data_IF_830519192494
#
_entry.id   IF_830519192494
#
_cell.length_a   1.000
_cell.length_b   1.000
_cell.length_c   1.000
_cell.angle_alpha   90.00
_cell.angle_beta   90.00
_cell.angle_gamma   90.00
#
_symmetry.space_group_name_H-M   'P 1'
#
loop_
_entity.id
_entity.type
_entity.pdbx_description
1 polymer ?
#
# COMPACT_ATOMS: atom_id res chain seq x y z
N UNK A 1 5.26 -17.25 15.52
CA UNK A 1 4.09 -17.10 14.87
C UNK A 1 3.04 -16.41 15.72
N UNK A 2 2.39 -14.96 15.42
CA UNK A 2 1.35 -14.31 15.82
C UNK A 2 -0.31 -14.31 15.83
N UNK A 3 -0.68 -14.66 16.92
CA UNK A 3 -2.45 -15.06 16.92
C UNK A 3 -3.36 -13.79 16.22
N UNK A 4 -2.49 -13.07 15.70
CA UNK A 4 -3.37 -11.80 15.33
C UNK A 4 -2.71 -11.93 13.51
N UNK A 5 -1.57 -12.66 12.94
CA UNK A 5 -1.31 -12.69 11.48
C UNK A 5 -2.02 -13.98 11.92
N UNK A 6 -2.03 -15.27 12.55
CA UNK A 6 -3.42 -15.88 11.83
C UNK A 6 -4.86 -15.78 11.75
N UNK A 7 -5.23 -14.91 12.49
CA UNK A 7 -6.79 -14.61 12.85
C UNK A 7 -6.95 -13.68 11.48
N UNK A 8 -6.03 -12.55 11.24
CA UNK A 8 -6.11 -11.63 10.16
C UNK A 8 -6.08 -11.35 8.41
N UNK A 9 -5.46 -13.05 8.41
CA UNK A 9 -5.34 -13.21 6.85
C UNK A 9 -4.09 -13.42 6.20
N UNK A 10 -3.25 -14.02 5.36
CA UNK A 10 -2.15 -13.82 4.60
C UNK A 10 -1.52 -12.36 4.37
N UNK A 11 -2.50 -11.64 4.15
CA UNK A 11 -2.63 -10.22 3.55
C UNK A 11 -3.17 -8.77 3.65
N UNK A 12 -2.05 -8.23 5.22
CA UNK A 12 -2.83 -7.31 5.65
C UNK A 12 -2.36 -6.04 4.97
N UNK A 13 -1.68 -6.32 3.77
CA UNK A 13 -0.46 -4.78 3.55
C UNK A 13 0.32 -5.16 4.17
N UNK A 14 1.63 -4.23 3.71
CA UNK A 14 3.15 -3.60 3.62
C UNK A 14 3.27 -2.57 4.76
N UNK A 15 4.48 -2.40 5.67
CA UNK A 15 4.97 -0.90 6.14
C UNK A 15 5.89 -0.69 5.00
N UNK A 16 5.46 0.32 4.41
CA UNK A 16 6.58 1.09 3.46
C UNK A 16 7.04 2.41 3.98
N UNK A 17 8.36 2.64 3.54
CA UNK A 17 8.99 4.03 3.45
C UNK A 17 8.61 4.85 2.77
N UNK A 18 7.88 6.27 2.98
CA UNK A 18 7.18 7.04 1.91
C UNK A 18 7.20 8.32 2.87
N UNK A 19 8.33 8.81 2.59
CA UNK A 19 8.07 10.90 2.90
C UNK A 19 7.21 11.58 2.04
N UNK A 20 6.89 11.00 0.73
CA UNK A 20 6.12 11.91 -0.10
C UNK A 20 5.07 12.13 0.22
N UNK A 21 4.54 11.49 0.53
CA UNK A 21 2.66 10.92 0.98
C UNK A 21 2.40 11.10 1.98
N UNK A 22 1.30 11.46 2.54
CA UNK A 22 0.73 11.36 4.07
C UNK A 22 0.15 9.89 3.66
N UNK A 23 -0.68 9.39 4.42
CA UNK A 23 -1.41 8.07 4.51
C UNK A 23 -2.53 8.20 3.74
N UNK A 24 -3.54 9.21 4.12
CA UNK A 24 -4.57 9.65 3.44
C UNK A 24 -4.80 9.67 1.30
N UNK A 25 -3.70 10.43 1.39
CA UNK A 25 -2.81 10.37 0.15
C UNK A 25 -2.88 9.11 -0.41
N UNK A 26 -2.06 8.40 0.13
CA UNK A 26 -1.34 6.88 -0.31
C UNK A 26 -3.05 5.94 -0.41
N UNK A 27 -3.47 6.40 0.46
CA UNK A 27 -5.15 5.35 0.80
C UNK A 27 -5.57 5.52 -0.94
N UNK A 28 -5.74 7.30 -1.00
CA UNK A 28 -6.76 7.49 -2.92
C UNK A 28 -5.91 7.29 -3.95
N UNK A 29 -4.14 7.40 -3.62
CA UNK A 29 -3.49 6.64 -4.94
C UNK A 29 -3.94 5.51 -5.37
N UNK A 30 -3.87 4.38 -4.48
CA UNK A 30 -4.01 3.01 -4.06
C UNK A 30 -5.43 2.89 -4.40
N UNK A 31 -6.00 3.46 -4.00
CA UNK A 31 -7.68 3.55 -4.75
C UNK A 31 -7.84 3.72 -6.21
N UNK A 32 -7.22 4.92 -7.04
CA UNK A 32 -6.90 5.05 -8.15
C UNK A 32 -6.59 4.10 -9.27
N UNK A 33 -5.45 3.79 -8.66
CA UNK A 33 -4.66 2.62 -9.46
C UNK A 33 -5.53 1.46 -9.61
N UNK A 34 -6.20 0.62 -8.37
CA UNK A 34 -7.49 -0.53 -8.21
C UNK A 34 -8.08 -0.44 -8.97
N UNK A 35 -9.30 1.03 -9.03
CA UNK A 35 -9.77 1.57 -10.01
C UNK A 35 -9.78 1.50 -11.52
N UNK A 36 -8.84 2.12 -11.78
CA UNK A 36 -8.25 2.33 -13.21
C UNK A 36 -7.67 0.86 -13.81
N UNK A 37 -6.98 -0.02 -12.88
CA UNK A 37 -6.73 -1.52 -13.74
C UNK A 37 -7.85 -2.08 -13.73
N UNK A 38 -8.53 -2.19 -13.03
CA UNK A 38 -10.19 -3.05 -13.55
C UNK A 38 -10.95 -2.38 -14.48
N UNK A 39 -10.61 -1.32 -14.96
CA UNK A 39 -11.49 -0.65 -15.78
C UNK A 39 -10.80 -1.05 -17.38
N UNK A 40 -9.46 -0.99 -17.34
CA UNK A 40 -8.91 -1.19 -18.13
C UNK A 40 -8.52 -3.16 -18.77
N UNK A 41 -9.95 -3.84 -17.55
CA UNK A 41 -9.81 -5.23 -17.77
C UNK A 41 -8.89 -6.16 -17.22
N UNK A 42 -8.02 -5.48 -16.40
CA UNK A 42 -7.48 -6.28 -15.23
C UNK A 42 -8.15 -6.69 -13.75
N UNK A 43 -7.25 -7.88 -13.75
CA UNK A 43 -7.83 -8.53 -12.60
C UNK A 43 -6.95 -8.41 -11.26
N UNK A 44 -8.13 -7.65 -9.76
CA UNK A 44 -7.17 -7.70 -8.90
C UNK A 44 -6.97 -9.12 -8.00
N UNK A 45 -7.07 -9.81 -8.23
CA UNK A 45 -6.99 -11.27 -8.05
C UNK A 45 -5.61 -11.62 -7.88
N UNK A 46 -4.55 -12.10 -7.11
CA UNK A 46 -3.42 -12.59 -6.78
C UNK A 46 -2.86 -13.43 -7.87
N UNK A 47 -3.39 -15.03 -7.94
CA UNK A 47 -3.16 -15.43 -9.35
C UNK A 47 -3.29 -14.97 -10.59
N UNK A 48 -3.86 -13.91 -11.11
CA UNK A 48 -3.63 -13.55 -12.06
C UNK A 48 -3.12 -11.89 -12.19
N UNK A 49 -2.56 -11.43 -10.94
CA UNK A 49 -1.29 -10.60 -10.81
C UNK A 49 0.00 -10.86 -11.74
N UNK A 50 0.29 -12.48 -11.34
CA UNK A 50 1.61 -12.85 -12.23
C UNK A 50 1.56 -13.28 -13.83
N UNK A 51 2.40 -12.85 -14.58
CA UNK A 51 2.13 -12.73 -16.25
C UNK A 51 1.75 -11.99 -17.51
N UNK A 52 1.07 -10.94 -16.40
CA UNK A 52 0.58 -9.14 -17.48
C UNK A 52 1.78 -8.23 -17.35
N UNK A 53 2.63 -7.64 -18.53
CA UNK A 53 3.39 -6.87 -18.64
C UNK A 53 2.75 -5.49 -18.43
N UNK A 54 2.95 -5.07 -16.89
CA UNK A 54 1.95 -3.52 -16.35
C UNK A 54 2.72 -2.71 -17.33
N UNK A 55 2.46 -2.47 -18.79
CA UNK A 55 2.93 -0.85 -19.11
C UNK A 55 2.11 0.07 -18.57
N UNK A 56 0.81 -0.54 -18.42
CA UNK A 56 0.33 0.79 -18.05
C UNK A 56 0.29 1.20 -16.50
N UNK A 57 0.96 1.73 -16.31
CA UNK A 57 1.47 2.93 -15.66
C UNK A 57 1.32 2.85 -13.77
N UNK A 58 0.06 2.99 -13.38
CA UNK A 58 -0.73 2.79 -12.29
C UNK A 58 -0.05 1.47 -11.40
N UNK A 59 -0.72 0.15 -11.90
CA UNK A 59 0.25 -0.83 -11.53
C UNK A 59 1.68 -1.06 -11.11
N UNK A 60 2.62 -0.28 -12.24
CA UNK A 60 4.34 0.15 -12.03
C UNK A 60 4.06 0.65 -10.57
N UNK A 61 3.49 1.74 -10.31
CA UNK A 61 3.65 3.00 -9.68
C UNK A 61 3.47 2.22 -7.64
N UNK A 62 2.12 0.95 -7.76
CA UNK A 62 2.11 0.16 -6.73
C UNK A 62 3.47 -0.79 -6.57
N UNK A 63 3.78 -1.93 -7.62
CA UNK A 63 5.10 -2.39 -7.32
C UNK A 63 6.13 -1.40 -6.87
N UNK A 64 6.27 -0.23 -7.43
CA UNK A 64 7.56 0.34 -6.60
C UNK A 64 7.29 1.08 -5.43
N UNK A 65 5.72 0.99 -5.21
CA UNK A 65 6.02 1.11 -3.82
C UNK A 65 5.77 -0.02 -2.81
N UNK A 66 5.73 -1.16 -3.18
CA UNK A 66 6.01 -2.52 -2.52
C UNK A 66 7.24 -2.35 -2.35
N UNK A 67 8.01 -2.34 -2.83
CA UNK A 67 9.64 -2.48 -2.93
C UNK A 67 10.14 -1.85 -1.81
N UNK A 68 9.79 -0.38 -1.68
CA UNK A 68 9.91 0.77 -0.46
C UNK A 68 9.86 -0.13 0.97
N UNK A 69 9.19 -0.99 0.87
CA UNK A 69 8.93 -1.65 2.54
C UNK A 69 10.48 -2.58 2.62
N UNK A 70 11.37 -2.56 1.66
CA UNK A 70 12.67 -2.97 2.47
C UNK A 70 13.60 -1.96 3.06
N UNK A 71 12.85 -0.71 2.93
CA UNK A 71 13.63 0.07 3.47
C UNK A 71 12.76 0.65 5.18
N UNK A 72 11.96 -0.60 5.47
CA UNK A 72 11.49 -0.32 6.95
C UNK A 72 12.30 -1.55 7.32
N UNK A 73 12.22 -0.60 9.05
CA UNK A 73 12.95 -1.65 9.92
C UNK A 73 12.40 -3.33 10.05
N UNK A 74 13.32 -4.17 9.89
CA UNK A 74 12.60 -5.74 10.07
C UNK A 74 11.63 -5.94 11.49
N UNK A 75 11.72 -5.01 12.39
CA UNK A 75 11.45 -4.89 13.70
C UNK A 75 9.50 -4.67 13.83
N UNK A 76 9.17 -3.72 12.30
CA UNK A 76 8.12 -2.83 12.42
C UNK A 76 7.74 -3.27 10.91
N UNK A 77 8.62 -4.15 10.20
CA UNK A 77 7.75 -3.78 8.50
C UNK A 77 6.30 -4.88 8.27
N UNK A 78 5.78 -5.14 9.41
CA UNK A 78 4.32 -5.94 9.17
C UNK A 78 3.41 -5.45 9.89
N UNK A 79 2.76 -4.87 9.28
CA UNK A 79 1.10 -5.03 10.44
C UNK A 79 1.23 -5.79 12.08
N UNK A 80 1.43 -6.84 11.78
CA UNK A 80 1.41 -7.25 13.02
C UNK A 80 2.89 -7.11 13.82
N UNK A 81 3.93 -6.99 13.51
CA UNK A 81 5.27 -6.42 14.34
C UNK A 81 4.72 -5.07 14.70
N UNK A 82 4.72 -4.15 13.29
CA UNK A 82 4.36 -2.69 13.87
C UNK A 82 3.48 -3.07 15.28
N UNK A 83 1.98 -3.50 15.17
CA UNK A 83 1.19 -3.55 16.45
C UNK A 83 1.80 -3.89 17.67
N UNK A 84 2.83 -5.04 17.41
CA UNK A 84 3.61 -5.15 18.46
C UNK A 84 4.60 -4.30 18.93
N UNK A 85 5.11 -3.52 18.05
CA UNK A 85 6.34 -2.25 18.70
C UNK A 85 5.48 -0.89 19.64
N UNK A 86 4.57 -1.01 18.96
CA UNK A 86 3.70 0.53 19.71
C UNK A 86 2.87 -0.55 20.72
N UNK A 87 2.81 -1.45 20.94
CA UNK A 87 2.30 -2.12 22.40
C UNK A 87 3.44 -2.07 23.40
N UNK A 88 4.75 -2.60 22.59
CA UNK A 88 5.70 -2.16 23.78
C UNK A 88 6.41 -0.85 24.55
N UNK A 89 6.08 -0.22 23.68
CA UNK A 89 6.26 1.29 23.96
C UNK A 89 5.75 1.96 25.45
N UNK A 90 6.50 2.36 26.04
CA UNK A 90 6.24 3.16 27.34
C UNK A 90 5.17 4.39 26.60
N UNK A 91 4.36 4.45 27.55
CA UNK A 91 3.30 5.86 27.14
C UNK A 91 3.93 7.23 26.80
N UNK A 92 5.51 7.62 27.26
CA UNK A 92 6.05 8.51 27.05
C UNK A 92 6.31 8.51 25.59
N UNK A 93 7.48 7.21 24.93
CA UNK A 93 7.38 6.66 24.34
C UNK A 93 6.44 7.09 22.97
N UNK A 94 5.00 5.90 23.35
CA UNK A 94 4.30 6.36 22.44
C UNK A 94 3.54 7.42 22.37
N UNK A 95 3.94 8.72 23.32
CA UNK A 95 3.76 10.07 23.13
C UNK A 95 4.52 11.01 21.55
N UNK A 96 5.64 10.40 21.80
CA UNK A 96 6.59 11.09 21.22
C UNK A 96 7.13 9.52 19.50
N UNK A 97 6.13 8.52 19.85
CA UNK A 97 6.03 7.82 18.79
C UNK A 97 6.34 8.20 17.50
N UNK A 98 6.09 9.69 16.87
CA UNK A 98 6.09 10.08 15.85
C UNK A 98 7.82 10.12 14.98
N UNK A 99 8.54 10.09 15.91
CA UNK A 99 10.06 10.40 15.87
C UNK A 99 10.26 8.99 15.26
N UNK A 100 9.87 7.62 15.93
CA UNK A 100 10.63 6.50 15.06
C UNK A 100 9.69 6.02 14.03
N UNK A 101 8.27 6.37 13.87
CA UNK A 101 7.56 6.06 12.87
C UNK A 101 7.33 7.39 11.59
N UNK A 102 8.21 8.14 11.81
CA UNK A 102 7.97 9.04 10.92
C UNK A 102 7.91 8.77 9.47
N UNK A 103 7.15 9.06 8.56
CA UNK A 103 7.59 8.72 6.92
C UNK A 103 6.85 6.85 6.84
N UNK A 104 6.47 6.12 7.56
CA UNK A 104 5.99 4.96 7.60
C UNK A 104 5.12 5.24 7.28
N UNK A 105 3.93 4.13 6.00
CA UNK A 105 3.10 4.15 5.75
C UNK A 105 2.61 2.65 5.82
N UNK A 106 1.41 2.57 5.63
CA UNK A 106 0.99 1.40 5.42
C UNK A 106 0.50 1.29 4.01
N UNK A 107 1.09 0.52 3.87
CA UNK A 107 0.73 0.18 1.78
C UNK A 107 -0.62 -1.14 1.99
N UNK A 108 -1.70 -1.12 1.75
CA UNK A 108 -3.04 -1.92 1.88
C UNK A 108 -3.06 -2.44 0.78
N UNK A 109 -3.24 -4.05 0.73
CA UNK A 109 -3.05 -4.69 -0.37
C UNK A 109 -4.29 -4.54 -1.39
N UNK A 110 -4.28 -4.61 -3.10
CA UNK A 110 -5.42 -4.11 -3.62
C UNK A 110 -6.24 -4.90 -3.53
N UNK A 111 -5.98 -6.14 -3.20
CA UNK A 111 -7.61 -6.80 -2.64
C UNK A 111 -8.44 -6.68 -2.97
N UNK A 112 -8.24 -5.71 -0.97
CA UNK A 112 -9.30 -4.93 -0.30
C UNK A 112 -10.04 -4.00 -1.01
N UNK A 113 -9.52 -3.58 -2.29
CA UNK A 113 -10.10 -2.70 -2.84
C UNK A 113 -11.38 -3.28 -3.75
N UNK A 114 -11.56 -4.12 -4.42
CA UNK A 114 -12.14 -5.45 -5.21
C UNK A 114 -13.53 -5.08 -5.27
N UNK A 115 -14.01 -5.06 -4.59
CA UNK A 115 -15.55 -4.87 -3.73
C UNK A 115 -16.14 -3.67 -4.02
N UNK A 116 -15.59 -2.49 -3.79
CA UNK A 116 -15.74 -1.37 -4.22
C UNK A 116 -15.29 -0.98 -5.32
N UNK A 117 -14.63 -1.12 -6.30
CA UNK A 117 -14.59 -1.27 -7.00
C UNK A 117 -15.38 -1.70 -8.27
N UNK A 118 -16.02 -2.67 -8.02
CA UNK A 118 -17.31 -3.73 -8.75
C UNK A 118 -18.35 -2.63 -8.31
N UNK A 119 -18.61 -1.87 -7.71
CA UNK A 119 -19.14 -1.13 -7.07
C UNK A 119 -19.48 0.40 -7.82
N UNK A 120 -19.04 0.20 -8.63
CA UNK A 120 -18.68 1.65 -9.58
C UNK A 120 -18.28 3.00 -8.60
N UNK A 121 -17.82 2.90 -7.62
CA UNK A 121 -17.44 3.89 -7.10
C UNK A 121 -16.00 4.44 -7.79
N UNK A 122 -15.74 5.54 -8.08
CA UNK A 122 -14.61 5.82 -8.69
C UNK A 122 -14.82 6.21 -10.09
N UNK A 123 -15.46 6.04 -10.90
CA UNK A 123 -15.87 6.53 -12.00
C UNK A 123 -14.54 7.90 -12.75
N UNK A 124 -14.62 8.55 -12.09
CA UNK A 124 -13.80 9.76 -12.09
C UNK A 124 -12.36 9.32 -12.21
N UNK A 125 -11.45 7.97 -11.70
CA UNK A 125 -10.42 7.50 -12.26
C UNK A 125 -10.53 6.48 -13.03
N UNK A 126 -11.49 6.31 -13.84
CA UNK A 126 -10.63 5.72 -14.89
C UNK A 126 -10.60 6.33 -16.31
N UNK A 127 -9.71 7.76 -15.93
CA UNK A 127 -9.29 8.06 -17.19
C UNK A 127 -7.73 8.55 -16.31
N UNK A 128 -7.53 8.52 -15.50
CA UNK A 128 -6.01 8.63 -14.31
C UNK A 128 -4.69 8.81 -15.34
N UNK A 129 -4.40 9.43 -16.03
CA UNK A 129 -3.01 9.41 -16.62
C UNK A 129 -1.80 9.62 -15.50
N UNK A 130 -1.14 8.41 -15.71
CA UNK A 130 -0.10 8.13 -14.54
C UNK A 130 0.79 8.41 -14.90
N UNK A 131 1.30 8.90 -16.34
CA UNK A 131 2.52 9.06 -16.77
C UNK A 131 3.56 10.09 -16.03
N UNK A 132 2.19 11.29 -15.29
CA UNK A 132 3.13 12.34 -14.32
C UNK A 132 3.73 12.09 -13.25
N UNK A 133 3.66 10.49 -12.76
CA UNK A 133 3.81 10.11 -11.50
C UNK A 133 5.57 9.31 -11.24
N UNK A 134 6.17 9.37 -12.13
CA UNK A 134 7.73 8.88 -12.20
C UNK A 134 8.31 9.50 -10.93
N UNK A 135 7.83 11.02 -10.74
CA UNK A 135 8.90 11.80 -9.37
C UNK A 135 8.31 10.76 -8.02
N UNK A 136 7.31 10.48 -8.01
CA UNK A 136 6.72 9.86 -7.02
C UNK A 136 7.42 8.37 -6.41
N UNK A 137 8.14 7.83 -7.44
CA UNK A 137 8.26 6.78 -7.68
C UNK A 137 10.09 6.19 -7.73
N UNK A 138 10.84 7.28 -7.57
CA UNK A 138 12.15 7.67 -7.53
C UNK A 138 13.39 7.33 -9.02
N UNK A 139 12.29 7.37 -10.65
CA UNK A 139 13.06 7.09 -11.38
C UNK A 139 13.53 8.58 -11.85
N UNK A 140 14.41 8.93 -11.86
CA UNK A 140 14.89 9.89 -12.74
C UNK A 140 16.50 9.40 -13.41
#
# INVERSE_FOLDING_TARGET
>A
MDMLEERLGSDLGKMIYLPELEQGELNSLVWAIAYSFTQSGGSLSPEKMNGIEYEYSGMKIYMMLDKRSSLVPSEINTVGRFSQFLKKMSDNEYVNRQEVISNIRWLPPLEHYKDMVVKGYGLSFSKIDFSSWPSLIGEV
#
